data_IF_434402451177
#
_entry.id   IF_434402451177
#
_cell.length_a   1.000
_cell.length_b   1.000
_cell.length_c   1.000
_cell.angle_alpha   90.00
_cell.angle_beta   90.00
_cell.angle_gamma   90.00
#
_symmetry.space_group_name_H-M   'P 1'
#
loop_
_entity.id
_entity.type
_entity.pdbx_description
1 polymer ?
#
# COMPACT_ATOMS: atom_id res chain seq x y z
N UNK A 1 -12.48 -25.62 62.88
CA UNK A 1 -11.55 -25.39 61.98
C UNK A 1 -11.59 -25.22 60.18
N UNK A 2 -10.69 -24.48 59.59
CA UNK A 2 -11.09 -23.85 58.67
C UNK A 2 -10.78 -24.78 57.31
N UNK A 3 -11.42 -24.04 56.16
CA UNK A 3 -11.30 -24.23 55.04
C UNK A 3 -12.91 -24.15 54.16
N UNK A 4 -12.98 -22.97 53.10
CA UNK A 4 -12.23 -22.47 52.16
C UNK A 4 -13.53 -21.49 51.62
N UNK A 5 -13.22 -20.26 51.58
CA UNK A 5 -14.03 -19.34 51.02
C UNK A 5 -13.50 -19.09 49.59
N UNK A 6 -13.33 -19.32 48.81
CA UNK A 6 -12.63 -19.00 47.37
C UNK A 6 -13.12 -20.14 46.28
N UNK A 7 -14.38 -19.10 45.51
CA UNK A 7 -14.57 -19.49 44.22
C UNK A 7 -15.64 -18.05 43.90
N UNK A 8 -15.74 -17.62 42.70
CA UNK A 8 -16.50 -17.16 42.18
C UNK A 8 -16.06 -15.06 41.88
N UNK A 9 -14.72 -15.31 42.74
CA UNK A 9 -14.19 -13.31 42.00
C UNK A 9 -13.26 -13.97 40.69
N UNK A 10 -13.32 -14.86 39.96
CA UNK A 10 -13.08 -15.56 38.82
C UNK A 10 -13.64 -14.53 37.32
N UNK A 11 -14.00 -13.89 37.79
CA UNK A 11 -15.36 -12.91 36.64
C UNK A 11 -14.38 -11.39 36.44
N UNK A 12 -12.68 -11.32 37.17
CA UNK A 12 -12.33 -9.85 36.77
C UNK A 12 -11.31 -10.15 36.07
N UNK A 13 -10.65 -11.00 35.49
CA UNK A 13 -9.94 -11.45 34.30
C UNK A 13 -10.43 -12.01 33.45
N UNK A 14 -10.22 -11.24 31.69
CA UNK A 14 -10.70 -11.41 30.72
C UNK A 14 -11.55 -10.24 29.86
N UNK A 15 -11.85 -9.11 30.63
CA UNK A 15 -12.51 -7.87 29.54
C UNK A 15 -11.61 -7.34 29.32
N UNK A 16 -10.29 -8.00 28.57
CA UNK A 16 -9.41 -7.28 27.55
C UNK A 16 -10.30 -6.69 26.89
N UNK A 17 -10.33 -5.23 26.67
CA UNK A 17 -10.84 -4.22 25.78
C UNK A 17 -10.15 -4.60 24.61
N UNK A 18 -10.59 -5.24 23.68
CA UNK A 18 -9.93 -5.22 22.57
C UNK A 18 -10.17 -4.08 21.72
N UNK A 19 -8.95 -3.26 21.72
CA UNK A 19 -8.82 -2.23 21.15
C UNK A 19 -8.91 -2.68 19.64
N UNK A 20 -9.91 -2.48 19.30
CA UNK A 20 -9.99 -2.61 17.86
C UNK A 20 -8.98 -1.64 16.66
N UNK A 21 -7.85 -1.49 16.76
CA UNK A 21 -7.20 -0.40 15.84
C UNK A 21 -8.40 -0.29 14.46
N UNK A 22 -8.86 1.18 14.51
CA UNK A 22 -8.90 1.77 13.33
C UNK A 22 -8.64 1.48 12.31
N UNK A 23 -9.16 1.04 11.14
CA UNK A 23 -8.36 1.30 10.04
C UNK A 23 -8.72 2.68 9.26
N UNK A 24 -7.64 3.30 8.98
CA UNK A 24 -7.42 4.70 8.71
C UNK A 24 -7.03 4.74 7.41
N UNK A 25 -7.28 5.83 6.23
CA UNK A 25 -6.69 6.16 5.71
C UNK A 25 -5.41 7.24 5.32
N UNK A 26 -3.92 6.79 5.62
CA UNK A 26 -2.95 7.14 6.04
C UNK A 26 -2.57 8.44 4.13
N UNK A 27 -2.82 8.17 3.39
CA UNK A 27 -2.08 8.42 1.89
C UNK A 27 -3.66 8.07 0.94
N UNK A 28 -3.78 8.96 -0.18
CA UNK A 28 -4.51 8.82 -1.15
C UNK A 28 -4.42 9.52 -2.29
N UNK A 29 -5.25 9.71 -3.34
CA UNK A 29 -5.59 10.30 -4.32
C UNK A 29 -5.27 8.98 -5.93
N UNK A 30 -5.14 10.31 -6.80
CA UNK A 30 -5.57 10.07 -8.04
C UNK A 30 -4.38 8.74 -8.29
N UNK A 31 -4.59 7.67 -9.22
CA UNK A 31 -3.87 6.77 -9.99
C UNK A 31 -4.73 6.32 -11.30
N UNK A 32 -3.71 6.58 -12.46
CA UNK A 32 -4.00 5.34 -14.04
C UNK A 32 -2.80 4.47 -14.19
N UNK A 33 -3.08 3.30 -14.70
CA UNK A 33 -2.52 2.17 -15.05
C UNK A 33 -2.86 2.04 -16.46
N UNK A 34 -2.02 2.10 -16.97
CA UNK A 34 -2.11 1.68 -18.79
C UNK A 34 -1.89 0.24 -18.88
N UNK A 35 -2.44 -0.46 -19.63
CA UNK A 35 -2.41 -2.08 -19.56
C UNK A 35 -1.66 -1.78 -21.03
N UNK A 36 -0.67 -3.36 -20.82
CA UNK A 36 0.56 -3.21 -21.83
C UNK A 36 -0.22 -3.60 -23.80
N UNK A 37 -1.88 -3.95 -23.60
CA UNK A 37 -1.71 -4.44 -25.01
C UNK A 37 -3.25 -3.27 -24.69
N UNK A 38 -3.12 -2.00 -24.85
CA UNK A 38 -4.05 -0.92 -25.23
C UNK A 38 -5.28 -1.55 -25.80
N UNK A 39 -5.37 -1.96 -27.03
CA UNK A 39 -6.41 -2.59 -28.15
C UNK A 39 -7.51 -3.45 -27.51
N UNK A 40 -7.57 -3.68 -26.46
CA UNK A 40 -8.34 -4.97 -26.02
C UNK A 40 -8.56 -4.65 -24.24
N UNK A 41 -7.90 -3.37 -24.09
CA UNK A 41 -7.85 -2.65 -22.90
C UNK A 41 -7.74 -1.50 -22.55
N UNK A 42 -9.25 -1.02 -21.47
CA UNK A 42 -9.03 0.26 -20.98
C UNK A 42 -8.06 0.76 -20.12
N UNK A 43 -7.77 2.31 -19.91
CA UNK A 43 -6.79 2.64 -18.68
C UNK A 43 -7.64 2.09 -17.47
N UNK A 44 -6.88 1.73 -16.62
CA UNK A 44 -7.13 1.44 -15.08
C UNK A 44 -7.20 3.16 -14.00
N UNK A 45 -8.64 3.70 -14.42
CA UNK A 45 -8.19 4.92 -13.51
C UNK A 45 -8.79 4.80 -12.14
N UNK A 46 -8.79 5.53 -11.62
CA UNK A 46 -9.24 5.74 -10.23
C UNK A 46 -8.55 6.51 -8.99
N UNK A 47 -8.63 6.09 -7.65
CA UNK A 47 -8.25 6.64 -6.50
C UNK A 47 -7.73 5.23 -6.22
N UNK A 48 -6.63 5.39 -5.48
CA UNK A 48 -5.24 4.62 -4.73
C UNK A 48 -5.76 4.96 -3.11
N UNK A 49 -5.53 4.15 -2.08
CA UNK A 49 -5.93 4.34 -0.72
C UNK A 49 -4.36 3.74 -0.17
N UNK A 50 -3.70 4.20 1.04
CA UNK A 50 -2.88 3.46 1.54
C UNK A 50 -3.30 3.43 2.73
N UNK A 51 -4.07 2.51 3.59
CA UNK A 51 -4.60 2.25 4.90
C UNK A 51 -3.77 1.54 6.02
N UNK A 52 -4.05 2.41 7.05
CA UNK A 52 -3.10 1.73 8.11
C UNK A 52 -4.13 1.21 9.68
N UNK A 53 -3.12 0.66 10.02
CA UNK A 53 -4.08 0.05 11.31
C UNK A 53 -2.64 0.07 12.76
N UNK A 54 -3.10 1.08 13.30
CA UNK A 54 -2.47 0.98 14.54
C UNK A 54 -0.99 1.70 14.27
N UNK A 55 -1.13 2.84 13.37
CA UNK A 55 0.02 3.40 12.84
C UNK A 55 0.84 2.13 11.95
N UNK A 56 0.76 1.18 11.65
CA UNK A 56 1.42 0.28 10.95
C UNK A 56 0.34 0.44 9.27
N UNK A 57 1.45 0.60 8.34
CA UNK A 57 0.93 0.26 7.23
C UNK A 57 0.08 -1.13 6.73
N UNK A 58 -0.80 -1.34 6.29
CA UNK A 58 -1.49 -2.47 6.36
C UNK A 58 -2.11 -2.61 4.86
N UNK A 59 -2.65 -1.94 4.30
CA UNK A 59 -3.23 -2.37 2.88
C UNK A 59 -3.05 -1.24 1.71
N UNK A 60 -2.61 -1.56 0.73
CA UNK A 60 -3.24 -0.71 -0.85
C UNK A 60 -4.76 -1.03 -1.29
N UNK A 61 -5.82 -0.47 -1.15
CA UNK A 61 -6.97 -0.26 -1.68
C UNK A 61 -6.84 0.09 -3.07
N UNK A 62 -7.50 0.60 -4.31
CA UNK A 62 -7.51 0.82 -5.14
C UNK A 62 -9.28 0.74 -5.75
N UNK A 63 -9.72 1.94 -5.94
CA UNK A 63 -11.08 2.06 -6.13
C UNK A 63 -11.10 2.83 -7.42
N UNK A 64 -11.92 2.30 -8.73
CA UNK A 64 -11.96 2.18 -9.88
C UNK A 64 -12.86 3.25 -10.11
N UNK A 65 -12.76 4.15 -11.03
CA UNK A 65 -13.78 4.93 -11.56
C UNK A 65 -14.57 3.98 -12.47
N UNK A 66 -14.13 3.07 -13.13
CA UNK A 66 -15.03 2.12 -14.26
C UNK A 66 -14.54 0.49 -14.18
N UNK A 67 -15.54 -0.24 -13.66
CA UNK A 67 -15.06 -1.75 -13.92
C UNK A 67 -14.28 -2.52 -14.66
N UNK A 68 -12.67 -2.92 -14.14
CA UNK A 68 -11.95 -3.98 -14.80
C UNK A 68 -12.23 -5.08 -14.75
N UNK A 69 -12.16 -6.74 -15.07
CA UNK A 69 -12.79 -7.45 -15.16
C UNK A 69 -13.61 -7.91 -14.08
N UNK A 70 -14.87 -7.04 -13.94
CA UNK A 70 -16.00 -6.95 -13.67
C UNK A 70 -15.94 -7.02 -11.75
N UNK A 71 -15.05 -5.73 -11.32
CA UNK A 71 -14.60 -5.53 -10.36
C UNK A 71 -14.20 -4.11 -10.21
N UNK A 72 -14.96 -3.23 -9.17
CA UNK A 72 -14.21 -1.51 -9.39
C UNK A 72 -13.50 -1.48 -7.87
N UNK A 73 -13.33 -2.49 -6.86
CA UNK A 73 -12.44 -2.65 -5.88
C UNK A 73 -11.33 -3.36 -6.00
N UNK A 74 -9.87 -3.43 -6.20
CA UNK A 74 -8.98 -4.01 -5.71
C UNK A 74 -8.19 -4.01 -4.34
N UNK A 75 -7.60 -5.03 -3.69
CA UNK A 75 -7.15 -4.70 -2.41
C UNK A 75 -5.89 -5.99 -2.95
N UNK A 76 -4.51 -5.46 -2.28
CA UNK A 76 -3.63 -5.95 -2.00
C UNK A 76 -3.56 -7.12 -1.41
N UNK A 77 -3.41 -8.14 -1.33
CA UNK A 77 -2.60 -9.50 -0.90
C UNK A 77 -0.97 -9.30 -0.46
N UNK A 78 -0.60 -8.87 -0.36
CA UNK A 78 1.22 -8.57 0.22
C UNK A 78 1.37 -7.06 -0.19
N UNK A 79 1.93 -6.23 0.69
CA UNK A 79 2.40 -4.84 0.14
C UNK A 79 3.40 -4.36 1.56
N UNK A 80 4.05 -3.73 0.89
CA UNK A 80 5.06 -2.88 1.60
C UNK A 80 5.57 -1.38 1.47
N UNK A 81 5.53 -0.27 2.51
CA UNK A 81 5.77 0.99 2.17
C UNK A 81 6.97 1.26 2.76
N UNK A 82 7.84 2.36 1.90
CA UNK A 82 8.66 3.26 2.44
C UNK A 82 8.55 4.32 2.31
N UNK A 83 9.11 5.01 3.46
CA UNK A 83 9.05 6.54 3.14
C UNK A 83 10.40 7.05 3.40
N UNK A 84 11.45 8.05 2.47
CA UNK A 84 12.27 8.17 2.97
C UNK A 84 12.63 9.65 3.14
N UNK A 85 12.62 10.03 4.33
CA UNK A 85 13.00 11.29 3.96
C UNK A 85 14.61 11.40 3.70
N UNK A 86 14.70 12.68 2.64
CA UNK A 86 15.84 13.12 1.73
C UNK A 86 15.62 14.66 2.11
N UNK A 87 17.43 14.76 3.16
CA UNK A 87 17.83 16.18 3.06
C UNK A 87 18.41 16.75 1.69
N UNK A 88 17.84 17.81 1.49
CA UNK A 88 18.43 18.32 0.42
C UNK A 88 18.00 17.38 -1.13
N UNK A 89 16.78 16.79 -1.21
CA UNK A 89 16.05 16.61 -2.03
C UNK A 89 14.73 16.42 -2.00
N UNK A 90 14.04 15.79 -2.97
CA UNK A 90 11.93 15.44 -2.23
C UNK A 90 12.51 14.39 -1.61
N UNK A 91 11.29 14.24 -0.65
CA UNK A 91 11.21 13.23 0.13
C UNK A 91 10.54 12.02 -0.90
N UNK A 92 10.71 10.47 -1.04
CA UNK A 92 10.43 9.49 -1.47
C UNK A 92 9.38 9.09 -0.44
N UNK A 93 8.31 8.69 -1.08
CA UNK A 93 6.81 7.47 -0.89
C UNK A 93 7.53 5.91 -1.81
N UNK A 94 7.83 5.35 -1.69
CA UNK A 94 7.76 3.97 -2.43
C UNK A 94 6.53 2.61 -1.56
N UNK A 95 5.20 2.17 -2.70
CA UNK A 95 4.86 1.43 -2.27
C UNK A 95 4.87 0.19 -2.80
N UNK A 96 5.19 -1.25 -2.74
CA UNK A 96 5.50 -2.19 -3.22
C UNK A 96 3.97 -3.00 -2.50
N UNK A 97 3.58 -3.41 -3.73
CA UNK A 97 2.00 -3.95 -3.78
C UNK A 97 1.52 -4.85 -5.04
N UNK A 98 1.15 -6.08 -4.23
CA UNK A 98 0.42 -7.15 -5.00
C UNK A 98 -1.08 -7.55 -5.20
N UNK A 99 -1.60 -6.88 -5.64
CA UNK A 99 -3.34 -7.56 -5.95
C UNK A 99 -3.46 -8.40 -5.97
N UNK A 100 -4.38 -9.05 -5.03
CA UNK A 100 -5.56 -10.02 -4.46
C UNK A 100 -5.44 -10.91 -6.06
N UNK A 101 -6.34 -10.20 -6.69
CA UNK A 101 -7.30 -10.28 -7.86
C UNK A 101 -6.60 -9.31 -9.13
N UNK A 102 -6.40 -9.78 -10.66
CA UNK A 102 -6.22 -11.32 -10.67
C UNK A 102 -4.88 -11.79 -10.43
N UNK A 103 -4.63 -12.91 -10.20
CA UNK A 103 -3.14 -13.47 -10.06
C UNK A 103 -2.52 -13.56 -10.49
N UNK A 104 -1.31 -12.78 -10.31
CA UNK A 104 0.30 -12.60 -10.69
C UNK A 104 1.14 -12.95 -10.45
N UNK A 105 2.85 -12.94 -11.11
CA UNK A 105 3.68 -13.09 -10.80
C UNK A 105 4.69 -12.23 -10.16
N UNK A 106 4.35 -11.02 -10.69
CA UNK A 106 4.98 -9.43 -10.62
C UNK A 106 4.14 -8.75 -9.45
N UNK A 107 5.02 -7.58 -9.08
CA UNK A 107 4.77 -6.46 -8.22
C UNK A 107 4.06 -5.49 -9.05
N UNK A 108 3.26 -4.70 -8.39
CA UNK A 108 3.58 -3.39 -8.73
C UNK A 108 4.30 -2.13 -7.17
N UNK A 109 4.72 -1.29 -8.40
CA UNK A 109 5.98 -1.20 -7.54
C UNK A 109 5.04 1.11 -7.35
N UNK A 110 4.67 1.74 -6.69
CA UNK A 110 4.78 3.31 -7.06
C UNK A 110 5.68 3.86 -6.41
N UNK A 111 6.63 4.91 -6.72
CA UNK A 111 7.42 5.67 -6.69
C UNK A 111 7.40 6.97 -6.98
N UNK A 112 6.64 7.86 -5.82
CA UNK A 112 6.30 9.00 -5.60
C UNK A 112 7.35 9.95 -4.97
N UNK A 113 7.65 11.13 -5.15
CA UNK A 113 8.20 12.25 -4.90
C UNK A 113 7.02 13.48 -4.53
N UNK A 114 8.11 14.37 -3.04
CA UNK A 114 7.53 15.65 -3.04
C UNK A 114 8.37 16.78 -2.22
N UNK A 115 8.49 17.68 -2.82
CA UNK A 115 9.26 18.86 -2.44
C UNK A 115 9.02 19.32 -1.25
N UNK A 116 7.47 19.20 -0.66
CA UNK A 116 6.94 19.58 0.58
C UNK A 116 6.60 18.67 1.77
N UNK A 117 6.53 17.36 1.12
CA UNK A 117 5.88 16.06 2.31
C UNK A 117 4.83 15.83 1.76
N UNK A 118 4.55 16.45 0.72
CA UNK A 118 2.83 16.22 -0.04
C UNK A 118 2.52 17.26 -0.79
N UNK A 119 1.90 16.84 -1.98
CA UNK A 119 1.66 15.69 -2.35
C UNK A 119 2.76 15.13 -2.89
N UNK A 120 2.95 13.69 -2.96
CA UNK A 120 3.41 12.54 -3.37
C UNK A 120 3.27 12.52 -5.24
N UNK A 121 3.87 12.93 -5.87
CA UNK A 121 3.84 12.63 -7.26
C UNK A 121 4.71 11.48 -7.95
N UNK A 122 4.09 10.62 -8.57
CA UNK A 122 5.14 9.19 -8.80
C UNK A 122 4.63 8.51 -10.08
N UNK A 123 5.08 7.73 -10.34
CA UNK A 123 4.66 6.47 -11.55
C UNK A 123 5.01 5.15 -10.80
N UNK A 124 4.40 4.10 -11.21
CA UNK A 124 4.47 2.97 -11.18
C UNK A 124 4.51 1.97 -11.57
N UNK A 125 5.47 1.39 -11.88
CA UNK A 125 6.14 0.32 -12.37
C UNK A 125 5.74 -1.21 -12.32
N UNK A 126 5.84 -1.99 -13.49
CA UNK A 126 5.52 -3.14 -13.33
C UNK A 126 7.10 -4.49 -13.03
N UNK A 127 7.05 -4.47 -12.14
CA UNK A 127 8.47 -5.15 -11.66
C UNK A 127 7.91 -6.98 -11.61
N UNK A 128 9.04 -7.67 -12.29
CA UNK A 128 9.04 -9.45 -11.77
C UNK A 128 9.91 -10.02 -11.34
N UNK A 129 10.40 -9.29 -9.87
CA UNK A 129 11.61 -9.60 -9.07
C UNK A 129 11.51 -9.98 -7.58
N UNK A 130 11.48 -10.72 -6.76
CA UNK A 130 11.35 -10.86 -5.57
C UNK A 130 11.13 -9.65 -4.29
N UNK A 131 10.18 -9.94 -3.63
CA UNK A 131 9.82 -8.75 -2.63
C UNK A 131 11.04 -7.98 -1.48
N UNK A 132 11.88 -9.02 -1.53
CA UNK A 132 13.13 -8.22 -0.61
C UNK A 132 14.23 -7.91 -1.46
N UNK A 133 14.15 -8.33 -3.37
CA UNK A 133 15.31 -7.62 -3.98
C UNK A 133 14.73 -5.94 -4.30
N UNK A 134 13.22 -5.96 -4.43
CA UNK A 134 12.00 -4.72 -4.67
C UNK A 134 13.04 -3.92 -3.52
N UNK A 135 12.76 -4.36 -2.16
CA UNK A 135 12.69 -3.63 -1.10
C UNK A 135 14.38 -3.02 -1.26
N UNK A 136 15.52 -4.31 -1.19
CA UNK A 136 16.73 -3.65 -1.05
C UNK A 136 16.96 -2.29 -2.06
N UNK A 137 16.54 -2.63 -2.76
CA UNK A 137 16.76 -1.24 -3.94
C UNK A 137 15.66 -0.01 -3.77
N UNK A 138 14.66 0.28 -3.18
CA UNK A 138 13.90 0.95 -2.22
C UNK A 138 14.55 1.69 -1.12
N UNK A 139 14.98 1.02 -0.41
CA UNK A 139 15.68 1.47 0.98
C UNK A 139 16.67 2.74 0.96
N UNK A 140 17.27 2.10 -0.17
CA UNK A 140 18.19 3.52 -0.18
C UNK A 140 17.60 5.07 -1.29
N UNK A 141 16.66 4.69 -1.82
CA UNK A 141 15.96 5.57 -2.40
C UNK A 141 16.75 5.64 -3.69
N UNK A 142 16.12 5.99 -5.01
CA UNK A 142 16.92 5.88 -6.18
C UNK A 142 16.61 6.66 -7.00
N UNK A 143 17.04 7.55 -7.93
CA UNK A 143 16.80 8.38 -8.74
C UNK A 143 16.24 8.11 -10.39
N UNK A 144 16.65 6.57 -10.60
CA UNK A 144 16.45 5.92 -12.11
C UNK A 144 16.28 4.79 -11.19
N UNK A 145 14.93 4.36 -12.05
CA UNK A 145 14.44 2.76 -12.26
C UNK A 145 15.36 2.37 -13.31
N UNK A 146 15.37 0.66 -12.55
CA UNK A 146 16.09 -0.29 -13.13
C UNK A 146 15.39 -0.37 -14.41
N UNK A 147 16.50 -0.76 -15.19
CA UNK A 147 16.25 -0.91 -16.89
C UNK A 147 14.96 -1.94 -17.11
N UNK A 148 14.66 -2.65 -15.90
CA UNK A 148 13.62 -4.17 -15.81
C UNK A 148 12.47 -3.68 -15.67
N UNK A 149 12.23 -2.82 -14.59
CA UNK A 149 11.36 -2.22 -14.36
C UNK A 149 10.44 -1.53 -15.39
N UNK A 150 8.89 -1.90 -15.51
CA UNK A 150 8.15 -1.19 -16.95
C UNK A 150 7.51 -0.53 -16.08
N UNK A 151 7.21 0.99 -17.03
CA UNK A 151 6.93 2.10 -16.30
C UNK A 151 4.70 1.73 -16.92
N UNK A 152 3.95 1.75 -16.24
CA UNK A 152 2.87 1.31 -16.31
C UNK A 152 1.38 2.16 -15.96
N UNK A 153 2.30 3.12 -15.80
CA UNK A 153 1.30 4.51 -14.89
C UNK A 153 1.76 5.43 -13.84
N UNK A 154 0.77 6.11 -13.26
CA UNK A 154 1.23 7.41 -12.55
C UNK A 154 0.02 7.40 -11.76
N UNK A 155 0.90 8.13 -10.57
CA UNK A 155 -0.01 8.09 -9.11
C UNK A 155 0.68 9.57 -8.95
N UNK A 156 -0.85 9.99 -7.65
CA UNK A 156 -0.30 11.05 -6.60
C UNK A 156 -0.70 10.79 -5.48
N UNK A 157 -0.34 10.64 -4.36
CA UNK A 157 -0.66 10.81 -3.01
C UNK A 157 -0.71 11.95 -2.40
N UNK A 158 -1.72 12.05 -0.95
CA UNK A 158 -1.42 13.15 -0.28
C UNK A 158 -1.99 12.38 0.89
N UNK A 159 -1.19 13.20 1.84
CA UNK A 159 -1.22 12.49 3.11
C UNK A 159 -2.32 12.96 4.07
N UNK A 160 -2.74 12.56 5.18
CA UNK A 160 -3.72 12.43 5.85
C UNK A 160 -3.39 12.63 7.76
#
# INVERSE_FOLDING_TARGET
MKKIIILCALVCFLAVPQVFSETVVGYDGPFMIHPQTPMHKADMTGKMNLLFEGGNFTLVRLDLDNPVLGQTIYQSKEQVMNVIPRSETLSQLSVIYKLERPTHKWYFVAVANSTSGSPFEGTIYKVNDTLEVIQALLKAGFDTAPANWKSVGMVTLTAH
#
